data_IF_024353995512
#
_entry.id   IF_024353995512
#
_cell.length_a   1.000
_cell.length_b   1.000
_cell.length_c   1.000
_cell.angle_alpha   90.00
_cell.angle_beta   90.00
_cell.angle_gamma   90.00
#
_symmetry.space_group_name_H-M   'P 1'
#
loop_
_entity.id
_entity.type
_entity.pdbx_description
1 polymer ?
#
# COMPACT_ATOMS: atom_id res chain seq x y z
N UNK A 1 -11.56 44.03 -18.50
CA UNK A 1 -11.79 43.04 -19.02
C UNK A 1 -10.49 41.88 -18.48
N UNK A 2 -9.38 42.36 -18.60
CA UNK A 2 -8.22 41.40 -18.18
C UNK A 2 -8.39 41.47 -16.90
N UNK A 3 -8.92 41.75 -15.59
CA UNK A 3 -8.91 41.49 -14.46
C UNK A 3 -10.05 40.21 -14.10
N UNK A 4 -10.76 40.07 -14.96
CA UNK A 4 -11.92 38.31 -15.03
C UNK A 4 -10.82 37.14 -15.65
N UNK A 5 -10.44 37.71 -16.59
CA UNK A 5 -9.31 36.45 -16.99
C UNK A 5 -8.40 36.06 -16.29
N UNK A 6 -7.82 36.97 -15.69
CA UNK A 6 -6.83 36.75 -14.37
C UNK A 6 -7.54 36.03 -13.27
N UNK A 7 -8.42 35.97 -12.88
CA UNK A 7 -9.42 35.45 -11.67
C UNK A 7 -9.88 34.02 -12.49
N UNK A 8 -10.47 33.94 -13.61
CA UNK A 8 -10.98 32.57 -14.12
C UNK A 8 -9.39 31.91 -14.50
N UNK A 9 -8.28 32.21 -14.67
CA UNK A 9 -7.51 31.41 -15.02
C UNK A 9 -6.74 30.88 -13.21
N UNK A 10 -6.72 31.77 -12.25
CA UNK A 10 -6.36 31.58 -10.60
C UNK A 10 -7.29 30.69 -10.30
N UNK A 11 -8.58 30.60 -10.69
CA UNK A 11 -10.10 29.76 -10.43
C UNK A 11 -9.24 28.08 -11.27
N UNK A 12 -9.42 27.82 -12.21
CA UNK A 12 -9.18 27.22 -13.19
C UNK A 12 -7.66 26.36 -13.12
N UNK A 13 -7.00 26.99 -12.55
CA UNK A 13 -5.61 26.25 -11.74
C UNK A 13 -5.61 26.31 -10.20
N UNK A 14 -6.50 26.29 -9.57
CA UNK A 14 -6.99 26.34 -8.16
C UNK A 14 -7.59 25.08 -7.92
N UNK A 15 -8.79 24.94 -9.29
CA UNK A 15 -9.51 24.01 -9.37
C UNK A 15 -8.89 22.53 -9.78
N UNK A 16 -7.53 22.78 -10.70
CA UNK A 16 -7.00 21.58 -11.08
C UNK A 16 -5.70 21.42 -10.01
N UNK A 17 -5.56 22.10 -8.79
CA UNK A 17 -4.63 21.82 -7.82
C UNK A 17 -5.60 21.08 -6.63
N UNK A 18 -6.85 21.25 -6.86
CA UNK A 18 -8.06 20.61 -5.47
C UNK A 18 -8.32 19.01 -6.30
N UNK A 19 -8.48 18.95 -7.89
CA UNK A 19 -8.23 17.77 -8.22
C UNK A 19 -6.89 16.90 -7.82
N UNK A 20 -6.20 17.01 -7.21
CA UNK A 20 -4.98 16.17 -6.90
C UNK A 20 -5.81 15.35 -5.77
N UNK A 21 -5.96 14.07 -6.02
CA UNK A 21 -6.37 13.20 -5.15
C UNK A 21 -5.48 13.30 -3.64
N UNK A 22 -6.13 13.69 -2.74
CA UNK A 22 -4.89 13.99 -1.83
C UNK A 22 -4.35 12.81 -0.80
N UNK A 23 -3.37 13.18 -1.29
CA UNK A 23 -2.35 12.28 -0.83
C UNK A 23 -2.19 12.02 0.46
N UNK A 24 -1.94 10.89 1.62
CA UNK A 24 -1.92 10.89 2.21
C UNK A 24 -0.25 12.16 3.17
N UNK A 25 -0.22 13.23 4.28
CA UNK A 25 0.85 14.29 3.86
C UNK A 25 1.89 13.54 4.63
N UNK A 26 1.88 12.16 4.92
CA UNK A 26 3.21 11.68 5.16
C UNK A 26 4.01 10.91 4.11
N UNK A 27 3.22 10.61 2.85
CA UNK A 27 3.46 10.20 1.72
C UNK A 27 3.36 11.19 0.57
N UNK A 28 3.77 10.53 -0.46
CA UNK A 28 3.83 11.11 -2.17
C UNK A 28 3.35 10.37 -3.34
N UNK A 29 2.53 10.94 -4.08
CA UNK A 29 1.58 9.71 -4.83
C UNK A 29 1.74 10.05 -6.13
N UNK A 30 1.85 9.35 -7.08
CA UNK A 30 2.20 9.47 -8.67
C UNK A 30 1.21 8.96 -9.55
N UNK A 31 0.39 9.41 -10.31
CA UNK A 31 -0.14 8.96 -10.95
C UNK A 31 -1.64 9.51 -10.84
N UNK A 32 -2.83 9.44 -11.78
CA UNK A 32 -4.12 9.51 -11.35
C UNK A 32 -5.15 8.35 -11.22
N UNK A 33 -5.06 7.98 -12.47
CA UNK A 33 -5.45 6.89 -12.37
C UNK A 33 -5.40 5.34 -12.32
N UNK A 34 -3.68 5.05 -11.39
CA UNK A 34 -3.68 4.02 -11.24
C UNK A 34 -2.16 4.86 -9.66
N UNK A 35 -2.52 4.67 -8.98
CA UNK A 35 -1.90 5.38 -8.23
C UNK A 35 -0.57 4.84 -7.37
N UNK A 36 0.30 4.89 -7.17
CA UNK A 36 1.61 4.69 -6.74
C UNK A 36 1.52 5.31 -5.58
N UNK A 37 1.52 5.04 -4.37
CA UNK A 37 1.89 5.55 -3.20
C UNK A 37 3.22 5.44 -2.18
N UNK A 38 3.92 6.45 -2.03
CA UNK A 38 5.36 6.27 -1.85
C UNK A 38 5.14 7.31 0.24
N UNK A 39 5.25 5.48 0.40
CA UNK A 39 5.35 6.24 2.33
C UNK A 39 6.48 5.91 2.92
N UNK A 40 7.71 5.66 2.16
CA UNK A 40 9.01 5.08 2.64
C UNK A 40 10.02 5.74 3.64
N UNK A 41 10.67 5.71 4.54
CA UNK A 41 11.30 5.82 5.96
C UNK A 41 10.72 7.46 6.97
N UNK A 42 9.23 7.03 6.83
CA UNK A 42 8.79 8.25 7.55
C UNK A 42 8.52 7.50 9.08
N UNK A 43 9.20 6.81 9.56
CA UNK A 43 8.86 6.22 10.88
C UNK A 43 7.26 5.73 11.29
N UNK A 44 6.79 5.23 10.26
CA UNK A 44 5.41 5.49 10.83
C UNK A 44 5.20 3.82 11.61
N UNK A 45 3.90 4.41 12.54
CA UNK A 45 3.71 2.75 13.19
C UNK A 45 2.19 2.34 13.07
N UNK A 46 1.44 3.01 12.08
CA UNK A 46 0.01 3.07 11.44
C UNK A 46 0.26 3.40 10.04
N UNK A 47 -0.73 2.48 9.28
CA UNK A 47 -1.35 2.95 7.45
C UNK A 47 -1.90 4.37 8.09
N UNK A 48 -1.70 5.67 7.22
CA UNK A 48 -1.84 7.21 7.02
C UNK A 48 -3.20 6.74 7.01
N UNK A 49 -3.96 7.80 7.75
CA UNK A 49 -5.47 8.29 6.55
C UNK A 49 -5.16 8.65 5.04
N UNK A 50 -6.24 8.52 3.95
CA UNK A 50 -6.58 9.11 2.75
C UNK A 50 -5.48 8.33 1.93
N UNK A 51 -5.37 6.63 2.05
CA UNK A 51 -4.59 5.98 1.08
C UNK A 51 -5.69 5.72 0.20
N UNK A 52 -5.45 6.05 -1.42
CA UNK A 52 -6.76 5.84 -2.41
C UNK A 52 -6.86 4.71 -2.84
N UNK A 53 -8.60 4.13 -2.86
CA UNK A 53 -8.80 2.74 -3.22
C UNK A 53 -8.08 2.24 -4.61
N UNK A 54 -7.77 3.47 -5.66
CA UNK A 54 -6.89 3.10 -6.82
C UNK A 54 -5.77 3.06 -6.62
N UNK A 55 -5.26 3.02 -5.46
CA UNK A 55 -3.75 2.42 -5.27
C UNK A 55 -3.79 1.15 -5.94
N UNK A 56 -2.44 1.23 -6.96
CA UNK A 56 -1.80 -0.36 -7.66
C UNK A 56 -0.22 -0.64 -6.75
N UNK A 57 0.26 0.62 -6.26
CA UNK A 57 1.67 0.19 -6.00
C UNK A 57 1.73 1.27 -4.56
N UNK A 58 1.97 0.46 -3.45
CA UNK A 58 2.17 0.61 -1.96
C UNK A 58 3.66 0.32 -1.25
N UNK A 59 4.50 1.86 -0.71
CA UNK A 59 5.70 1.39 -0.70
C UNK A 59 5.22 1.75 0.98
N UNK A 60 5.31 1.14 1.90
CA UNK A 60 5.76 1.33 3.67
C UNK A 60 7.34 0.85 4.08
N UNK A 61 7.81 0.63 3.06
CA UNK A 61 9.03 0.28 3.61
C UNK A 61 10.03 1.58 4.59
N UNK A 62 11.01 0.82 5.59
CA UNK A 62 11.99 1.72 6.18
C UNK A 62 11.37 2.30 7.42
N UNK A 63 9.76 1.48 7.57
CA UNK A 63 9.27 2.18 8.93
C UNK A 63 9.08 1.26 10.10
N UNK A 64 8.23 1.33 11.19
CA UNK A 64 7.82 0.83 12.17
C UNK A 64 6.61 -0.23 12.58
N UNK A 65 6.23 -0.51 11.49
CA UNK A 65 5.00 -1.73 11.70
C UNK A 65 5.89 -3.43 11.73
N UNK A 66 5.04 -3.71 13.24
CA UNK A 66 5.55 -4.99 13.57
C UNK A 66 4.41 -6.19 13.29
N UNK A 67 3.47 -5.54 12.37
CA UNK A 67 2.69 -7.07 11.82
C UNK A 67 1.73 -7.04 10.43
N UNK A 68 1.63 -7.27 10.11
CA UNK A 68 0.52 -6.97 8.89
C UNK A 68 -0.62 -7.94 8.88
N UNK A 69 -1.60 -6.94 9.14
CA UNK A 69 -2.94 -7.37 9.30
C UNK A 69 -3.75 -6.77 8.07
N UNK A 70 -5.21 -7.53 7.83
CA UNK A 70 -6.06 -6.89 6.70
C UNK A 70 -6.50 -5.65 6.84
N UNK A 71 -6.48 -4.65 7.52
CA UNK A 71 -6.65 -3.27 8.03
C UNK A 71 -5.90 -2.18 7.58
N UNK A 72 -4.42 -2.87 7.38
CA UNK A 72 -3.29 -1.99 6.70
C UNK A 72 -3.64 -1.81 4.95
N UNK A 73 -4.67 -3.01 4.32
CA UNK A 73 -5.50 -2.36 3.28
C UNK A 73 -6.75 -1.91 2.95
N UNK A 74 -6.88 -1.12 3.73
CA UNK A 74 -8.38 -0.54 3.52
C UNK A 74 -8.04 0.82 3.14
N UNK A 75 -8.04 1.30 1.38
CA UNK A 75 -7.71 2.64 1.38
C UNK A 75 -9.19 3.51 1.36
N UNK A 76 -9.50 5.40 0.63
CA UNK A 76 -10.53 5.87 1.02
C UNK A 76 -11.01 6.31 -0.32
N UNK A 77 -12.16 6.24 -0.25
CA UNK A 77 -13.15 6.53 -1.50
C UNK A 77 -13.31 7.78 -1.41
N UNK A 78 -13.15 8.71 -2.65
CA UNK A 78 -13.31 9.39 -3.26
C UNK A 78 -14.86 9.82 -3.45
N UNK A 79 -15.42 10.98 -3.19
CA UNK A 79 -16.43 11.82 -3.69
C UNK A 79 -16.80 11.64 -5.21
N UNK A 80 -17.92 12.38 -5.59
CA UNK A 80 -17.90 13.12 -6.94
C UNK A 80 -17.04 13.91 -7.06
N UNK A 81 -17.25 15.18 -6.30
CA UNK A 81 -15.75 15.84 -6.23
C UNK A 81 -14.12 15.84 -5.96
N UNK A 82 -13.83 14.68 -6.07
CA UNK A 82 -12.41 13.93 -5.75
C UNK A 82 -12.17 14.26 -4.24
N UNK A 83 -12.85 14.21 -3.06
CA UNK A 83 -12.77 14.22 -1.59
C UNK A 83 -12.37 13.12 -1.22
N UNK A 84 -12.12 13.17 -0.57
CA UNK A 84 -11.99 11.79 0.64
C UNK A 84 -12.94 11.96 1.83
N UNK A 85 -13.46 10.56 1.55
CA UNK A 85 -14.83 10.52 2.20
C UNK A 85 -14.26 9.34 3.83
N UNK A 86 -14.86 9.35 4.46
CA UNK A 86 -14.62 8.51 6.01
C UNK A 86 -14.74 7.21 5.38
N UNK A 87 -15.45 7.30 4.47
CA UNK A 87 -15.75 5.27 4.25
C UNK A 87 -14.21 5.05 3.94
N UNK A 88 -14.24 3.74 4.08
CA UNK A 88 -12.76 3.24 4.08
C UNK A 88 -13.49 1.71 2.65
N UNK A 89 -12.31 1.70 2.06
CA UNK A 89 -12.78 0.39 1.06
C UNK A 89 -11.50 -0.63 0.92
N UNK A 90 -11.95 -2.34 0.58
CA UNK A 90 -10.65 -2.78 0.43
C UNK A 90 -9.90 -2.12 -0.87
N UNK A 91 -8.25 -2.22 -0.65
CA UNK A 91 -7.42 -1.78 -1.97
C UNK A 91 -7.56 -3.50 -3.03
N UNK A 92 -8.69 -3.25 -3.57
CA UNK A 92 -9.17 -4.34 -4.77
C UNK A 92 -8.26 -4.15 -5.75
N UNK A 93 -6.90 -3.22 -5.91
CA UNK A 93 -6.69 -2.91 -7.21
C UNK A 93 -5.21 -2.73 -6.68
N UNK A 94 -4.56 -3.10 -5.49
CA UNK A 94 -3.08 -3.67 -5.60
C UNK A 94 -2.41 -4.58 -5.81
N UNK A 95 -1.12 -4.15 -6.54
CA UNK A 95 -0.87 -5.32 -6.93
C UNK A 95 0.38 -5.38 -6.54
N UNK A 96 1.29 -4.40 -5.85
CA UNK A 96 2.52 -4.77 -5.21
C UNK A 96 2.66 -3.52 -4.12
N UNK A 97 3.05 -4.58 -2.65
CA UNK A 97 3.00 -3.91 -1.70
C UNK A 97 4.67 -4.21 -0.60
N UNK A 98 5.24 -3.09 -0.17
CA UNK A 98 6.63 -2.91 -0.29
C UNK A 98 6.17 -3.03 1.41
N UNK A 99 6.91 -3.98 2.39
CA UNK A 99 7.05 -3.74 3.82
C UNK A 99 8.53 -4.25 4.05
N UNK A 100 9.09 -4.25 3.50
CA UNK A 100 10.83 -4.18 3.93
C UNK A 100 11.28 -3.38 4.63
N UNK A 101 12.34 -4.34 5.17
CA UNK A 101 13.11 -2.76 6.41
C UNK A 101 11.98 -1.99 7.56
N UNK A 102 11.18 -3.44 8.04
CA UNK A 102 10.34 -2.64 9.04
C UNK A 102 10.50 -3.78 9.88
N UNK A 103 10.20 -3.77 11.24
CA UNK A 103 10.37 -4.74 12.24
C UNK A 103 9.22 -5.71 12.62
N UNK A 104 8.65 -6.12 11.06
CA UNK A 104 7.49 -6.81 11.14
C UNK A 104 7.48 -8.28 11.68
N UNK A 105 6.92 -8.74 12.29
CA UNK A 105 7.25 -10.29 12.94
C UNK A 105 6.43 -11.27 12.40
N UNK A 106 5.23 -11.01 12.27
CA UNK A 106 4.27 -11.68 11.89
C UNK A 106 3.24 -11.13 10.46
N UNK A 107 3.06 -12.06 10.32
CA UNK A 107 1.85 -11.62 8.60
C UNK A 107 0.56 -13.04 9.66
N UNK A 108 -0.46 -12.28 9.45
CA UNK A 108 -1.90 -12.93 9.77
C UNK A 108 -2.11 -13.44 8.67
N UNK A 109 -2.82 -14.94 9.41
CA UNK A 109 -3.44 -15.98 8.03
C UNK A 109 -4.22 -15.73 6.86
N UNK A 110 -5.23 -13.90 7.51
CA UNK A 110 -5.86 -13.45 6.29
C UNK A 110 -5.57 -11.79 6.11
N UNK A 111 -4.20 -11.82 6.19
CA UNK A 111 -3.48 -10.60 6.22
C UNK A 111 -3.71 -9.64 4.59
N UNK A 112 -3.81 -10.36 3.85
CA UNK A 112 -4.47 -10.18 2.28
C UNK A 112 -5.65 -10.21 1.70
N UNK A 113 -6.52 -11.01 2.55
CA UNK A 113 -8.17 -10.99 2.17
C UNK A 113 -8.46 -9.82 1.34
N UNK A 114 -8.07 -8.51 2.09
CA UNK A 114 -8.01 -6.97 1.44
C UNK A 114 -7.90 -6.59 0.05
N UNK A 115 -6.79 -7.45 -0.85
CA UNK A 115 -5.98 -7.21 -1.71
C UNK A 115 -5.98 -7.90 -2.49
N UNK A 116 -7.26 -8.84 -3.18
CA UNK A 116 -7.23 -9.74 -3.95
C UNK A 116 -6.58 -9.88 -5.31
N UNK A 117 -5.98 -8.80 -5.60
CA UNK A 117 -5.35 -8.25 -6.90
C UNK A 117 -3.98 -8.25 -6.87
N UNK A 118 -3.12 -8.54 -5.44
CA UNK A 118 -1.93 -8.67 -5.35
C UNK A 118 -1.33 -9.79 -5.63
N UNK A 119 0.03 -9.02 -6.52
CA UNK A 119 0.62 -9.91 -7.06
C UNK A 119 2.19 -10.08 -6.37
N UNK A 120 2.97 -9.21 -5.27
CA UNK A 120 3.93 -9.07 -5.38
C UNK A 120 3.98 -8.72 -3.97
N UNK A 121 4.51 -9.48 -2.74
CA UNK A 121 4.64 -8.93 -1.37
C UNK A 121 6.18 -8.76 -1.01
N UNK A 122 6.75 -7.67 -0.70
CA UNK A 122 7.82 -7.51 -0.20
C UNK A 122 8.34 -7.85 1.56
N UNK A 123 8.73 -8.71 1.81
CA UNK A 123 8.89 -8.60 3.26
C UNK A 123 10.03 -8.65 3.84
N UNK A 124 10.43 -8.01 5.46
CA UNK A 124 11.42 -8.51 6.14
C UNK A 124 12.32 -9.94 5.91
N UNK A 125 13.32 -10.12 5.92
CA UNK A 125 14.03 -11.61 5.96
C UNK A 125 13.46 -12.70 6.62
N UNK A 126 13.39 -12.06 7.99
CA UNK A 126 13.33 -12.68 9.59
C UNK A 126 11.59 -13.05 9.61
N UNK A 127 10.87 -12.43 8.74
CA UNK A 127 9.48 -12.80 9.04
C UNK A 127 9.10 -14.01 9.18
N UNK A 128 7.94 -13.81 10.31
CA UNK A 128 7.08 -15.40 10.51
C UNK A 128 5.77 -15.58 9.92
N UNK A 129 5.37 -16.08 9.39
CA UNK A 129 3.57 -16.81 8.43
C UNK A 129 2.76 -17.21 9.91
N UNK A 130 1.87 -16.34 10.41
CA UNK A 130 0.99 -17.15 11.26
C UNK A 130 0.17 -17.76 10.12
N UNK A 131 -0.35 -19.48 10.30
CA UNK A 131 -1.53 -20.14 10.18
C UNK A 131 -2.49 -20.08 11.08
N UNK A 132 -3.21 -19.65 11.31
CA UNK A 132 -3.99 -19.99 12.76
C UNK A 132 -4.90 -21.20 12.14
N UNK A 133 -4.82 -22.35 11.53
CA UNK A 133 -4.89 -23.59 11.61
C UNK A 133 -4.14 -24.32 11.90
N UNK A 134 -2.63 -23.99 12.14
CA UNK A 134 -1.56 -24.70 12.99
C UNK A 134 -1.34 -24.20 14.04
N UNK A 135 -1.18 -24.60 14.92
CA UNK A 135 -0.97 -24.33 16.45
C UNK A 135 0.76 -23.40 16.24
N UNK A 136 1.18 -24.31 15.03
CA UNK A 136 2.95 -23.45 14.78
C UNK A 136 2.68 -22.65 13.85
N UNK A 137 3.08 -21.33 13.48
CA UNK A 137 3.64 -20.72 12.79
C UNK A 137 4.65 -20.87 11.87
N UNK A 138 4.01 -21.70 9.91
CA UNK A 138 5.52 -21.92 9.48
C UNK A 138 6.29 -20.65 9.22
N UNK A 139 7.89 -20.98 9.39
CA UNK A 139 9.23 -20.89 9.38
C UNK A 139 9.42 -21.28 8.32
N UNK A 140 9.22 -22.16 7.27
CA UNK A 140 9.85 -22.65 6.28
C UNK A 140 10.22 -21.14 4.98
N UNK A 141 9.41 -20.45 5.28
CA UNK A 141 9.21 -19.07 4.27
C UNK A 141 9.16 -19.49 2.76
N UNK A 142 8.46 -20.79 2.07
CA UNK A 142 8.40 -21.32 0.76
C UNK A 142 7.28 -20.62 0.51
N UNK A 143 6.33 -20.52 1.33
CA UNK A 143 4.73 -20.19 0.35
C UNK A 143 4.09 -20.28 1.66
N UNK A 144 3.07 -19.08 1.71
CA UNK A 144 1.90 -18.74 2.54
C UNK A 144 0.52 -18.32 1.33
N UNK A 145 -0.34 -18.72 2.08
CA UNK A 145 -1.76 -18.58 1.15
C UNK A 145 -1.84 -17.98 0.30
N UNK A 146 -2.09 -18.73 -0.90
CA UNK A 146 -1.61 -18.72 -2.39
C UNK A 146 -0.66 -17.84 -3.18
N UNK A 147 0.41 -18.11 -2.55
CA UNK A 147 1.91 -17.13 -2.81
C UNK A 147 2.83 -18.21 -2.61
N UNK A 148 3.91 -18.40 -3.05
CA UNK A 148 4.60 -18.77 -3.54
C UNK A 148 6.07 -17.92 -3.53
N UNK A 149 7.18 -17.94 -2.35
CA UNK A 149 8.57 -17.45 -2.26
C UNK A 149 9.22 -17.28 -4.35
N UNK A 150 9.38 -16.27 -4.65
CA UNK A 150 10.04 -15.77 -5.56
C UNK A 150 11.53 -16.20 -5.58
N UNK A 151 12.26 -17.28 -6.46
CA UNK A 151 13.72 -17.75 -6.39
C UNK A 151 14.81 -16.63 -6.73
N UNK A 152 14.08 -15.22 -7.31
CA UNK A 152 15.39 -14.52 -8.10
C UNK A 152 14.46 -13.20 -7.25
N UNK A 153 15.11 -12.01 -5.81
CA UNK A 153 14.47 -11.05 -5.54
C UNK A 153 14.34 -10.08 -6.60
N UNK A 154 13.66 -9.30 -6.73
CA UNK A 154 12.94 -8.56 -8.04
C UNK A 154 14.26 -7.27 -8.08
N UNK A 155 14.24 -6.73 -6.97
CA UNK A 155 15.05 -5.36 -6.51
C UNK A 155 16.55 -5.64 -6.33
N UNK A 156 17.03 -7.10 -6.84
CA UNK A 156 18.30 -7.83 -6.21
C UNK A 156 18.84 -7.92 -5.26
N UNK A 157 18.15 -7.09 -3.68
CA UNK A 157 18.49 -7.31 -2.29
C UNK A 157 18.34 -8.87 -1.43
N UNK A 158 19.55 -8.94 -1.24
CA UNK A 158 19.32 -10.71 -0.41
C UNK A 158 18.86 -10.38 1.02
N UNK A 159 18.78 -9.21 1.77
CA UNK A 159 18.35 -9.07 2.92
C UNK A 159 16.99 -9.06 2.96
N UNK A 160 16.03 -9.19 2.13
CA UNK A 160 14.56 -9.09 2.28
C UNK A 160 13.70 -10.62 1.00
N UNK A 161 12.49 -10.83 1.27
CA UNK A 161 11.97 -12.05 0.86
C UNK A 161 10.64 -11.12 -0.01
N UNK A 162 10.87 -11.69 -1.32
CA UNK A 162 9.77 -11.77 -2.33
C UNK A 162 8.51 -12.73 -2.36
N UNK A 163 7.22 -12.52 -2.24
CA UNK A 163 6.39 -13.31 -2.82
C UNK A 163 5.55 -13.42 -3.86
N UNK A 164 5.12 -14.17 -4.89
CA UNK A 164 4.20 -13.67 -5.85
C UNK A 164 3.05 -14.72 -5.58
N UNK A 165 1.96 -14.31 -6.24
CA UNK A 165 0.96 -14.99 -6.60
C UNK A 165 1.09 -16.37 -7.15
N UNK A 166 1.03 -17.43 -6.26
CA UNK A 166 0.68 -19.10 -6.99
C UNK A 166 -0.36 -18.94 -8.31
N UNK A 167 0.11 -19.33 -9.15
CA UNK A 167 -0.40 -19.19 -10.62
C UNK A 167 -1.75 -20.24 -10.67
#
# INVERSE_FOLDING_TARGET
MVWCEHLAVVLSVLALLERLEACPSECHCIGHTRVSVYCDFRGLKEVPINIPVTTTYLDFSGNQFTQVVPEMFLGYVNDSEGVFTKQTAPLTQLKVIRLDLNPVRVVNEHAFDTTPSLELVYLPFDVKIQRQAFAEMKTDKLAFDGYVRVAYHPLEDPHFVAFSRSS
#
